data_IF_253513783852
#
_entry.id   IF_253513783852
#
_cell.length_a   1.000
_cell.length_b   1.000
_cell.length_c   1.000
_cell.angle_alpha   90.00
_cell.angle_beta   90.00
_cell.angle_gamma   90.00
#
_symmetry.space_group_name_H-M   'P 1'
#
loop_
_entity.id
_entity.type
_entity.pdbx_description
1 polymer ?
#
# COMPACT_ATOMS: atom_id res chain seq x y z
N UNK A 1 -16.64 10.83 -31.35
CA UNK A 1 -16.65 11.48 -30.07
C UNK A 1 -14.80 11.49 -30.30
N UNK A 2 -14.63 13.22 -30.17
CA UNK A 2 -13.18 13.69 -30.35
C UNK A 2 -13.19 14.02 -28.76
N UNK A 3 -12.96 12.68 -28.26
CA UNK A 3 -12.24 12.93 -26.73
C UNK A 3 -10.54 14.00 -26.64
N UNK A 4 -11.07 14.97 -26.63
CA UNK A 4 -10.09 16.17 -26.52
C UNK A 4 -9.26 15.71 -24.86
N UNK A 5 -7.75 15.13 -25.47
CA UNK A 5 -7.13 15.14 -24.39
C UNK A 5 -6.55 16.24 -23.54
N UNK A 6 -7.27 16.50 -22.48
CA UNK A 6 -7.28 17.90 -21.77
C UNK A 6 -5.53 17.89 -20.93
N UNK A 7 -5.18 16.83 -20.84
CA UNK A 7 -3.92 16.78 -19.99
C UNK A 7 -3.02 16.55 -21.90
N UNK A 8 -2.91 17.07 -22.81
CA UNK A 8 -2.06 17.35 -23.84
C UNK A 8 -1.59 18.83 -23.42
N UNK A 9 -2.37 19.74 -23.18
CA UNK A 9 -2.29 21.31 -22.75
C UNK A 9 -2.25 21.46 -21.43
N UNK A 10 -2.08 20.74 -20.52
CA UNK A 10 -1.95 20.99 -19.22
C UNK A 10 -0.19 20.92 -18.92
N UNK A 11 0.26 22.28 -18.31
CA UNK A 11 1.66 22.14 -17.79
C UNK A 11 2.06 20.82 -16.95
N UNK A 12 3.48 20.49 -17.65
CA UNK A 12 3.41 18.82 -16.84
C UNK A 12 3.37 19.08 -15.04
N UNK A 13 3.72 20.23 -14.39
CA UNK A 13 3.10 20.60 -12.92
C UNK A 13 2.27 20.57 -11.94
N UNK A 14 1.38 20.72 -13.20
CA UNK A 14 -0.06 20.59 -12.75
C UNK A 14 -0.54 19.43 -13.17
N UNK A 15 0.12 18.42 -14.06
CA UNK A 15 -0.48 17.56 -14.44
C UNK A 15 -0.12 16.07 -13.24
N UNK A 16 1.23 16.78 -12.80
CA UNK A 16 1.70 15.84 -11.18
C UNK A 16 0.95 16.32 -10.45
N UNK A 17 0.56 17.35 -9.87
CA UNK A 17 -0.12 18.02 -8.92
C UNK A 17 -1.40 17.01 -8.78
N UNK A 18 -2.49 16.76 -9.77
CA UNK A 18 -3.63 16.05 -10.19
C UNK A 18 -3.00 14.81 -9.41
N UNK A 19 -2.42 14.28 -10.10
CA UNK A 19 -1.58 12.63 -10.01
C UNK A 19 -1.47 12.49 -8.61
N UNK A 20 -0.55 13.50 -8.19
CA UNK A 20 -0.42 13.47 -6.29
C UNK A 20 -1.82 13.41 -5.29
N UNK A 21 -2.80 13.63 -5.84
CA UNK A 21 -4.14 13.05 -5.20
C UNK A 21 -4.70 12.27 -5.14
N UNK A 22 -4.30 11.32 -6.12
CA UNK A 22 -4.82 9.97 -6.53
C UNK A 22 -4.22 9.62 -5.02
N UNK A 23 -5.31 8.32 -4.97
CA UNK A 23 -4.77 7.05 -4.05
C UNK A 23 -3.94 6.05 -5.11
N UNK A 24 -3.46 4.74 -4.09
CA UNK A 24 -2.57 3.90 -5.20
C UNK A 24 -3.20 3.27 -6.21
N UNK A 25 -4.87 2.63 -5.95
CA UNK A 25 -5.20 2.27 -6.35
C UNK A 25 -5.39 2.98 -8.32
N UNK A 26 -5.76 4.25 -7.41
CA UNK A 26 -6.36 5.32 -8.90
C UNK A 26 -5.22 5.65 -9.89
N UNK A 27 -4.15 5.99 -8.67
CA UNK A 27 -2.29 6.16 -9.89
C UNK A 27 -2.44 5.00 -10.70
N UNK A 28 -1.85 3.67 -10.13
CA UNK A 28 -2.37 2.75 -11.13
C UNK A 28 -3.49 2.86 -12.28
N UNK A 29 -4.45 2.49 -12.30
CA UNK A 29 -5.21 2.81 -12.92
C UNK A 29 -5.34 3.88 -13.97
N UNK A 30 -4.45 4.95 -13.73
CA UNK A 30 -4.31 6.57 -14.29
C UNK A 30 -2.98 5.95 -15.47
N UNK A 31 -2.20 5.30 -14.57
CA UNK A 31 -0.48 5.17 -15.24
C UNK A 31 -0.62 4.17 -16.78
N UNK A 32 -2.39 3.41 -16.48
CA UNK A 32 -2.94 2.37 -17.74
C UNK A 32 -3.91 3.14 -19.02
N UNK A 33 -4.02 4.38 -18.20
CA UNK A 33 -5.10 5.43 -19.72
C UNK A 33 -4.31 5.21 -20.82
N UNK A 34 -2.97 5.64 -20.98
CA UNK A 34 -2.44 6.02 -22.38
C UNK A 34 -0.77 5.94 -21.80
N UNK A 35 -0.18 5.91 -22.76
CA UNK A 35 1.71 6.36 -22.92
C UNK A 35 1.84 7.34 -22.31
N UNK A 36 1.77 8.53 -22.44
CA UNK A 36 1.83 9.76 -22.01
C UNK A 36 1.81 9.95 -20.19
N UNK A 37 0.37 9.44 -19.80
CA UNK A 37 0.54 9.26 -18.45
C UNK A 37 1.13 8.51 -17.86
N UNK A 38 1.08 6.77 -18.43
CA UNK A 38 2.42 5.92 -17.87
C UNK A 38 3.53 6.52 -18.30
N UNK A 39 4.00 7.59 -18.95
CA UNK A 39 5.62 7.79 -18.44
C UNK A 39 5.87 9.06 -17.66
N UNK A 40 4.59 9.53 -17.80
CA UNK A 40 4.70 11.18 -15.99
C UNK A 40 4.39 10.20 -14.97
N UNK A 41 3.31 9.63 -14.76
CA UNK A 41 3.59 9.07 -13.53
C UNK A 41 4.24 7.70 -13.32
N UNK A 42 4.81 6.78 -14.12
CA UNK A 42 6.00 5.98 -13.20
C UNK A 42 7.43 6.25 -13.57
N UNK A 43 7.47 7.23 -14.14
CA UNK A 43 9.00 7.64 -13.68
C UNK A 43 9.33 8.52 -12.93
N UNK A 44 7.91 9.15 -12.24
CA UNK A 44 8.35 10.55 -11.11
C UNK A 44 7.98 9.58 -9.61
N UNK A 45 9.31 9.68 -9.79
CA UNK A 45 9.25 8.90 -7.83
C UNK A 45 8.77 9.56 -6.66
N UNK A 46 8.46 11.14 -7.08
CA UNK A 46 7.69 12.01 -6.03
C UNK A 46 6.29 11.49 -5.75
N UNK A 47 6.05 11.26 -7.36
CA UNK A 47 4.55 10.50 -6.59
C UNK A 47 4.29 9.93 -5.88
N UNK A 48 5.32 8.32 -5.74
CA UNK A 48 5.14 7.57 -5.17
C UNK A 48 5.78 7.50 -3.70
N UNK A 49 6.85 8.36 -3.54
CA UNK A 49 7.45 8.25 -2.12
C UNK A 49 6.27 8.76 -0.52
N UNK A 50 5.36 10.18 -1.28
CA UNK A 50 4.31 9.95 0.00
C UNK A 50 3.37 9.05 0.58
N UNK A 51 3.39 7.74 -0.34
CA UNK A 51 2.60 6.48 -0.53
C UNK A 51 3.39 5.57 0.25
N UNK A 52 4.85 5.44 -0.16
CA UNK A 52 5.65 4.93 0.48
C UNK A 52 5.98 5.02 2.16
N UNK A 53 5.75 6.41 2.01
CA UNK A 53 6.67 6.52 3.77
C UNK A 53 5.22 6.62 4.84
N UNK A 54 3.76 6.60 3.77
CA UNK A 54 2.82 6.28 4.75
C UNK A 54 2.10 4.49 5.26
N UNK A 55 3.18 3.74 4.23
CA UNK A 55 3.46 2.15 4.50
C UNK A 55 4.13 2.15 5.46
N UNK A 56 5.40 3.12 5.43
CA UNK A 56 6.52 2.90 6.50
C UNK A 56 6.37 2.84 7.71
N UNK A 57 5.07 3.20 8.35
CA UNK A 57 4.78 2.84 9.76
C UNK A 57 4.23 1.51 10.29
N UNK A 58 4.01 0.79 9.05
CA UNK A 58 3.56 -0.32 9.34
C UNK A 58 4.72 -1.09 8.83
N UNK A 59 5.06 -1.19 7.59
CA UNK A 59 6.14 -1.92 6.84
C UNK A 59 7.96 -1.64 7.00
N UNK A 60 8.03 -0.80 7.99
CA UNK A 60 9.10 -0.38 8.95
C UNK A 60 10.57 -0.70 8.21
N UNK A 61 10.45 -1.84 8.52
CA UNK A 61 11.76 -3.23 8.38
C UNK A 61 11.82 -3.69 6.77
N UNK A 62 10.93 -3.65 6.12
CA UNK A 62 10.77 -4.04 4.82
C UNK A 62 10.54 -2.68 3.76
N UNK A 63 10.52 -1.31 4.19
CA UNK A 63 10.56 -0.51 3.63
C UNK A 63 12.46 0.09 3.15
N UNK A 64 12.97 -0.24 4.68
CA UNK A 64 14.10 0.40 4.61
C UNK A 64 15.18 -0.90 4.18
N UNK A 65 14.55 -2.08 4.20
CA UNK A 65 15.85 -3.06 3.48
C UNK A 65 15.37 -3.11 1.93
N UNK A 66 14.23 -2.97 1.20
CA UNK A 66 14.07 -2.48 0.60
C UNK A 66 14.68 -1.27 -0.46
N UNK A 67 14.84 -0.32 0.50
CA UNK A 67 15.67 1.05 0.51
C UNK A 67 17.26 0.71 0.53
N UNK A 68 17.24 -0.23 1.72
CA UNK A 68 19.30 -0.69 1.32
C UNK A 68 19.13 -1.18 -0.25
N UNK A 69 18.75 -2.01 -0.46
CA UNK A 69 19.23 -2.70 -1.64
C UNK A 69 18.46 -1.79 -3.27
N UNK A 70 18.41 -0.27 -2.63
CA UNK A 70 18.34 0.43 -4.39
C UNK A 70 17.49 0.58 -5.04
N UNK A 71 16.31 0.05 -4.67
CA UNK A 71 14.84 -0.12 -5.26
C UNK A 71 14.17 1.46 -5.22
N UNK A 72 13.84 1.43 -6.28
CA UNK A 72 13.26 2.62 -6.53
C UNK A 72 11.98 2.82 -5.34
N UNK A 73 11.18 3.92 -5.15
CA UNK A 73 9.89 4.50 -4.31
C UNK A 73 8.65 3.18 -4.84
N UNK A 74 8.55 3.43 -6.33
CA UNK A 74 7.73 3.12 -6.46
C UNK A 74 7.74 1.44 -6.65
N UNK A 75 8.77 1.02 -6.54
CA UNK A 75 9.51 -0.44 -6.97
C UNK A 75 9.14 -1.07 -5.41
N UNK A 76 9.29 -0.17 -4.54
CA UNK A 76 9.33 -0.30 -2.69
C UNK A 76 8.04 -0.63 -2.58
N UNK A 77 7.09 0.70 -3.32
CA UNK A 77 5.52 0.31 -2.58
C UNK A 77 4.91 -0.72 -3.37
N UNK A 78 5.30 -0.69 -4.48
CA UNK A 78 3.84 -2.33 -5.00
C UNK A 78 4.49 -3.56 -4.23
N UNK A 79 6.13 -3.93 -4.07
CA UNK A 79 6.20 -4.78 -3.14
C UNK A 79 5.88 -5.53 -1.74
N UNK A 80 5.76 -3.95 -1.32
CA UNK A 80 5.03 -3.66 0.06
C UNK A 80 3.61 -3.63 0.56
N UNK A 81 2.58 -3.37 -0.74
CA UNK A 81 1.74 -2.30 -0.92
C UNK A 81 0.78 -3.52 0.16
N UNK A 82 0.52 -4.92 -0.93
CA UNK A 82 0.09 -5.84 0.17
C UNK A 82 0.32 -6.48 1.28
N UNK A 83 1.75 -6.35 1.42
CA UNK A 83 1.91 -6.68 2.91
C UNK A 83 1.49 -5.60 3.82
N UNK A 84 1.62 -4.54 3.89
CA UNK A 84 1.42 -3.43 4.64
C UNK A 84 -0.18 -3.35 4.90
N UNK A 85 -1.21 -3.61 3.99
CA UNK A 85 -2.44 -3.67 4.12
C UNK A 85 -3.28 -5.04 5.13
N UNK A 86 -2.17 -5.94 4.89
CA UNK A 86 -2.53 -7.29 5.80
C UNK A 86 -1.76 -6.92 7.16
N UNK A 87 -1.06 -6.34 6.54
CA UNK A 87 -0.20 -6.22 8.47
C UNK A 87 -0.92 -4.71 9.17
N UNK A 88 -1.32 -3.72 8.41
CA UNK A 88 -2.14 -3.25 9.24
C UNK A 88 -3.63 -3.79 9.52
N UNK A 89 -4.11 -3.82 8.85
CA UNK A 89 -5.45 -5.37 9.41
C UNK A 89 -5.37 -5.66 10.45
N UNK A 90 -4.40 -6.89 11.06
CA UNK A 90 -4.19 -7.49 11.86
C UNK A 90 -3.68 -6.17 12.96
N UNK A 91 -2.43 -5.10 12.57
CA UNK A 91 -2.19 -4.45 13.87
C UNK A 91 -3.59 -4.13 13.81
N UNK A 92 -4.92 -3.33 13.44
CA UNK A 92 -5.79 -2.17 14.09
C UNK A 92 -6.64 -3.41 14.91
N UNK A 93 -6.50 -4.84 15.01
CA UNK A 93 -7.42 -5.97 15.50
C UNK A 93 -8.81 -5.95 14.72
N UNK A 94 -8.84 -5.73 13.40
CA UNK A 94 -9.48 -5.91 12.24
C UNK A 94 -10.30 -7.66 12.19
N UNK A 95 -8.70 -8.44 12.06
CA UNK A 95 -9.27 -9.48 12.47
C UNK A 95 -9.34 -10.78 13.86
N UNK A 96 -8.85 -9.56 14.95
CA UNK A 96 -9.10 -10.50 16.20
C UNK A 96 -10.14 -11.56 16.78
N UNK A 97 -11.08 -11.21 16.26
CA UNK A 97 -12.60 -11.98 16.38
C UNK A 97 -12.92 -12.23 15.51
N UNK A 98 -12.02 -13.58 14.91
CA UNK A 98 -12.79 -14.63 13.80
C UNK A 98 -13.33 -16.02 14.64
N UNK A 99 -14.65 -15.39 14.48
CA UNK A 99 -15.63 -16.69 15.33
C UNK A 99 -15.30 -18.23 14.12
N UNK A 100 -15.50 -17.86 13.08
CA UNK A 100 -15.44 -19.39 12.23
C UNK A 100 -14.61 -19.20 10.58
N UNK A 101 -13.92 -20.44 10.36
CA UNK A 101 -12.88 -20.22 9.27
C UNK A 101 -14.11 -19.44 7.89
N UNK A 102 -15.16 -19.92 7.94
CA UNK A 102 -15.99 -19.15 6.79
C UNK A 102 -16.28 -18.16 6.90
N UNK A 103 -15.71 -17.20 8.05
CA UNK A 103 -15.90 -15.71 8.16
C UNK A 103 -14.53 -15.16 7.71
N UNK A 104 -13.38 -15.90 7.48
CA UNK A 104 -12.24 -15.13 7.23
C UNK A 104 -12.45 -14.54 5.27
N UNK A 105 -12.16 -13.27 5.52
CA UNK A 105 -11.35 -12.63 3.85
C UNK A 105 -10.69 -13.25 3.11
N UNK A 106 -10.58 -13.27 2.14
CA UNK A 106 -10.01 -13.73 1.30
C UNK A 106 -8.12 -13.61 1.35
N UNK A 107 -8.54 -11.53 2.06
CA UNK A 107 -7.43 -11.01 1.72
C UNK A 107 -6.60 -10.91 3.63
N UNK A 108 -7.00 -11.69 4.23
CA UNK A 108 -6.22 -11.60 5.45
C UNK A 108 -4.96 -12.08 5.39
N UNK A 109 -4.59 -12.96 4.87
CA UNK A 109 -3.25 -13.66 4.49
C UNK A 109 -2.28 -13.06 3.02
N UNK A 110 -1.01 -13.08 3.43
CA UNK A 110 0.05 -13.06 2.49
C UNK A 110 1.03 -13.74 2.45
N UNK A 111 2.05 -14.09 1.35
CA UNK A 111 3.35 -14.60 1.80
C UNK A 111 4.06 -13.13 2.66
N UNK A 112 4.58 -13.76 3.99
CA UNK A 112 5.28 -12.50 4.35
C UNK A 112 6.67 -14.08 5.06
N UNK A 113 7.59 -13.37 5.47
CA UNK A 113 8.60 -14.05 6.57
C UNK A 113 8.48 -14.28 8.12
N UNK A 114 8.85 -15.05 8.56
CA UNK A 114 8.45 -15.69 9.91
C UNK A 114 8.54 -14.62 11.06
N UNK A 115 9.16 -13.34 10.75
CA UNK A 115 9.42 -12.64 11.40
C UNK A 115 8.34 -11.35 11.34
N UNK A 116 8.18 -11.13 10.16
CA UNK A 116 6.81 -10.17 9.89
C UNK A 116 5.24 -11.10 10.82
N UNK A 117 5.35 -12.02 10.74
CA UNK A 117 4.14 -13.07 10.78
C UNK A 117 4.38 -13.27 12.83
N UNK A 118 5.88 -12.99 13.48
CA UNK A 118 6.11 -13.01 14.93
C UNK A 118 6.04 -11.74 15.39
N UNK A 119 5.97 -11.00 14.37
CA UNK A 119 5.60 -8.81 15.32
C UNK A 119 3.81 -9.25 15.02
N UNK A 120 2.98 -9.71 14.24
CA UNK A 120 1.97 -9.80 14.22
C UNK A 120 1.28 -10.42 15.50
N UNK A 121 1.76 -12.11 15.54
CA UNK A 121 1.23 -12.33 16.85
C UNK A 121 0.97 -12.01 17.97
N UNK A 122 2.64 -11.39 18.37
CA UNK A 122 2.72 -10.69 19.60
C UNK A 122 1.89 -9.86 19.85
N UNK A 123 1.79 -8.71 18.97
CA UNK A 123 0.65 -7.43 18.62
C UNK A 123 -0.34 -7.97 19.29
N UNK A 124 -1.33 -9.27 18.77
CA UNK A 124 -2.67 -9.61 19.14
C UNK A 124 -1.96 -10.20 20.90
N UNK A 125 -1.39 -11.18 20.60
CA UNK A 125 -1.25 -11.72 22.07
C UNK A 125 -1.14 -10.54 23.05
N UNK A 126 -0.88 -9.47 23.06
CA UNK A 126 -0.40 -8.38 23.78
C UNK A 126 -1.79 -7.48 24.19
N UNK A 127 -3.26 -7.99 23.13
CA UNK A 127 -4.99 -7.46 23.25
C UNK A 127 -5.37 -7.85 24.62
N UNK A 128 -5.83 -6.81 25.08
CA UNK A 128 -6.65 -7.57 26.16
C UNK A 128 -7.75 -8.34 25.79
N UNK A 129 -8.16 -10.10 25.94
CA UNK A 129 -8.69 -10.25 25.77
C UNK A 129 -9.82 -9.38 26.10
N UNK A 130 -11.22 -9.67 25.39
CA UNK A 130 -12.63 -9.21 25.69
C UNK A 130 -13.54 -10.55 26.20
N UNK A 131 -12.88 -11.48 26.85
CA UNK A 131 -13.00 -12.82 26.98
C UNK A 131 -12.64 -13.10 28.79
N UNK A 132 -12.43 -12.19 29.73
CA UNK A 132 -13.26 -12.14 30.86
C UNK A 132 -13.89 -11.66 31.63
N UNK A 133 -15.05 -12.18 30.94
CA UNK A 133 -16.31 -11.62 31.97
C UNK A 133 -17.20 -13.04 31.34
N UNK A 134 -17.55 -13.87 31.67
CA UNK A 134 -18.60 -14.70 32.97
C UNK A 134 -18.16 -15.65 33.38
#
# INVERSE_FOLDING_TARGET
>A
MNQNNFFKWLPQEIALHIFGELDIQSLCRASMTCVSWFATIRNNDSLWKPHCLAIQDVCKREVDDDRKSGYSWRDILLRNYKKSQVKLGWLSGRYSNICSPISLPESIMCPMDAETWGEILEAELRRPNHKQIS
#
